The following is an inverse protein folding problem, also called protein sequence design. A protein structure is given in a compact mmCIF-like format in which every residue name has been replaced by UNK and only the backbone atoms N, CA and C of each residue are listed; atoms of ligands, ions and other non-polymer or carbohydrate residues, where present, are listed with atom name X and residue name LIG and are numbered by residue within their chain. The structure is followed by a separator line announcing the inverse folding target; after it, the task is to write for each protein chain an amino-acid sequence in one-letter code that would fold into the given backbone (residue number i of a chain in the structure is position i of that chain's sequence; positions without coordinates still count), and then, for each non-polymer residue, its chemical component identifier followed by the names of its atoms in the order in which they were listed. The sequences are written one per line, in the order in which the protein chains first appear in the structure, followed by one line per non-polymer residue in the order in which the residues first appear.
data_IF_857334840803
#
_entry.id   IF_857334840803
#
_cell.length_a   1.000
_cell.length_b   1.000
_cell.length_c   1.000
_cell.angle_alpha   90.00
_cell.angle_beta   90.00
_cell.angle_gamma   90.00
#
_symmetry.space_group_name_H-M   'P 1'
#
loop_
_entity.id
_entity.type
_entity.pdbx_description
1 polymer ?
#
# COMPACT_ATOMS: atom_id res chain seq x y z
N UNK A 1 23.90 8.46 -8.57
CA UNK A 1 23.66 7.48 -7.30
C UNK A 1 21.89 7.07 -7.39
N UNK A 2 21.71 6.01 -8.07
CA UNK A 2 20.31 5.32 -8.42
C UNK A 2 19.84 5.17 -7.17
N UNK A 3 18.92 5.94 -6.75
CA UNK A 3 18.14 4.94 -5.59
C UNK A 3 16.41 4.74 -6.26
N UNK A 4 17.13 3.50 -6.93
CA UNK A 4 15.55 3.16 -6.80
C UNK A 4 14.09 3.30 -6.11
N UNK A 5 13.76 3.73 -5.51
CA UNK A 5 12.41 3.93 -5.01
C UNK A 5 11.21 3.44 -4.99
N UNK A 6 10.74 2.75 -5.10
CA UNK A 6 9.16 2.55 -5.29
C UNK A 6 8.95 2.65 -3.43
N UNK A 7 8.58 4.17 -3.55
CA UNK A 7 7.41 4.26 -2.09
C UNK A 7 6.36 3.57 -2.61
N UNK A 8 6.05 3.21 -1.34
CA UNK A 8 4.46 2.78 -1.64
C UNK A 8 3.63 4.26 -1.09
N UNK A 9 2.76 4.48 -2.18
CA UNK A 9 1.93 6.08 -2.78
C UNK A 9 1.27 5.82 -1.87
N UNK A 10 0.88 4.37 -0.86
CA UNK A 10 -0.27 4.63 0.31
C UNK A 10 -0.14 4.63 1.88
N UNK A 11 -0.53 4.65 2.51
CA UNK A 11 -0.33 4.27 3.69
C UNK A 11 -1.82 2.89 3.93
N UNK A 12 -0.56 1.99 4.54
CA UNK A 12 -1.22 0.84 5.05
C UNK A 12 -0.66 0.42 6.69
N UNK A 13 -2.01 0.19 7.54
CA UNK A 13 -1.29 -0.30 8.63
C UNK A 13 -0.97 -1.50 8.48
N UNK A 14 -0.16 -2.31 9.10
CA UNK A 14 0.58 -3.06 9.59
C UNK A 14 -0.36 -4.28 9.63
N UNK A 15 -1.24 -4.38 10.06
CA UNK A 15 -2.54 -5.70 10.07
C UNK A 15 -3.00 -5.55 8.69
N UNK A 16 -3.32 -4.62 7.94
CA UNK A 16 -4.04 -4.92 6.49
C UNK A 16 -3.30 -5.95 5.51
N UNK A 17 -3.91 -6.37 5.07
CA UNK A 17 -3.55 -7.56 3.81
C UNK A 17 -3.93 -7.04 2.48
N UNK A 18 -3.17 -6.32 1.61
CA UNK A 18 -2.72 -5.61 0.46
C UNK A 18 -2.40 -6.60 -0.57
N UNK A 19 -3.45 -7.11 -1.47
CA UNK A 19 -2.99 -8.78 -2.49
C UNK A 19 -1.98 -8.08 -3.77
N UNK A 20 -1.34 -9.44 -4.27
CA UNK A 20 -0.82 -8.84 -5.48
C UNK A 20 -1.08 -8.47 -6.23
N UNK A 21 -1.33 -7.39 -6.96
CA UNK A 21 -2.17 -6.66 -8.21
C UNK A 21 -2.89 -6.01 -8.14
N UNK A 22 -3.24 -5.31 -6.61
CA UNK A 22 -4.19 -4.65 -6.07
C UNK A 22 -3.89 -2.81 -6.43
N UNK A 23 -4.93 -2.66 -7.20
CA UNK A 23 -4.71 -0.95 -7.64
C UNK A 23 -5.20 0.37 -6.40
N UNK A 24 -3.77 0.67 -6.06
CA UNK A 24 -4.11 1.83 -4.78
C UNK A 24 -3.71 3.30 -5.49
N UNK A 25 -4.75 4.11 -5.15
CA UNK A 25 -4.42 5.39 -5.62
C UNK A 25 -3.23 5.89 -4.75
N UNK A 26 -3.19 7.02 -5.19
CA UNK A 26 -1.63 8.02 -4.27
C UNK A 26 -2.97 8.52 -3.05
N UNK A 27 -2.68 8.68 -2.03
CA UNK A 27 -2.85 9.10 -0.49
C UNK A 27 -3.74 8.57 -0.31
N UNK A 28 -4.04 7.09 -0.68
CA UNK A 28 -5.01 6.39 0.31
C UNK A 28 -4.81 6.09 1.75
N UNK A 29 -5.08 5.68 2.50
CA UNK A 29 -5.23 5.33 3.76
C UNK A 29 -5.94 4.02 3.90
N UNK A 30 -5.42 3.06 4.18
CA UNK A 30 -5.45 1.61 4.77
C UNK A 30 -5.70 1.05 6.43
N UNK A 31 -6.48 1.03 7.01
CA UNK A 31 -7.08 1.43 8.20
C UNK A 31 -6.49 -0.63 8.93
N UNK A 32 -6.73 -0.84 10.02
CA UNK A 32 -6.78 -2.00 10.80
C UNK A 32 -7.62 -2.97 10.00
N UNK A 33 -7.25 -4.34 9.83
CA UNK A 33 -8.37 -5.46 9.15
C UNK A 33 -8.71 -5.16 7.97
N UNK A 34 -8.36 -4.15 7.18
CA UNK A 34 -8.93 -4.02 5.75
C UNK A 34 -8.29 -5.58 4.80
N UNK A 35 -8.93 -6.09 3.99
CA UNK A 35 -8.50 -6.93 2.93
C UNK A 35 -8.79 -6.16 1.69
N UNK A 36 -8.02 -4.98 1.25
CA UNK A 36 -7.75 -5.10 -0.61
C UNK A 36 -7.06 -5.96 -1.47
N UNK A 37 -8.33 -6.32 -1.94
CA UNK A 37 -7.81 -7.04 -3.33
C UNK A 37 -7.78 -6.67 -4.82
#
# INVERSE_FOLDING_TARGET
MSSNGYEKKYFAHGTAVVDDGAEIGDGTKIWHFCHIS
#
